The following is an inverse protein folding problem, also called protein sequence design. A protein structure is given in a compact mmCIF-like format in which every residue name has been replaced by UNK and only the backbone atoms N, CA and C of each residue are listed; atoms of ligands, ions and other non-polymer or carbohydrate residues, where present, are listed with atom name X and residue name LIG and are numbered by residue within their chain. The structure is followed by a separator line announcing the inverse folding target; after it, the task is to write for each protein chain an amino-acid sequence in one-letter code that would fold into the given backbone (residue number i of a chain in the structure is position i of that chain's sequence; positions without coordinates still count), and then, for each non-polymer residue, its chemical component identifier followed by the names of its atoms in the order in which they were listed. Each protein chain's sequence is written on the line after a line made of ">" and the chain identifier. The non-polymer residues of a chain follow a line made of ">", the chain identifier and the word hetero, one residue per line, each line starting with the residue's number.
data_IF_198657860883
#
_entry.id   IF_198657860883
#
_cell.length_a   1.000
_cell.length_b   1.000
_cell.length_c   1.000
_cell.angle_alpha   90.00
_cell.angle_beta   90.00
_cell.angle_gamma   90.00
#
_symmetry.space_group_name_H-M   'P 1'
#
loop_
_entity.id
_entity.type
_entity.pdbx_description
1 polymer ?
#
# COMPACT_ATOMS: atom_id res chain seq x y z
N UNK A 1 17.66 22.08 -19.75
CA UNK A 1 18.73 20.42 -19.76
C UNK A 1 17.69 19.29 -19.17
N UNK A 2 17.07 18.71 -18.14
CA UNK A 2 17.15 17.45 -17.74
C UNK A 2 15.79 16.75 -18.46
N UNK A 3 14.68 17.91 -19.18
CA UNK A 3 13.27 17.40 -19.66
C UNK A 3 13.96 17.63 -21.21
N UNK A 4 14.38 18.32 -21.80
CA UNK A 4 14.69 19.21 -23.19
C UNK A 4 15.86 18.14 -24.00
N UNK A 5 16.82 18.40 -23.40
CA UNK A 5 18.04 17.50 -23.77
C UNK A 5 18.64 16.44 -23.29
N UNK A 6 18.33 15.98 -21.56
CA UNK A 6 18.31 14.72 -21.59
C UNK A 6 17.20 13.70 -21.80
N UNK A 7 16.46 14.50 -22.21
CA UNK A 7 14.69 14.01 -22.60
C UNK A 7 14.28 12.88 -21.40
N UNK A 8 14.65 13.03 -20.26
CA UNK A 8 14.13 12.49 -19.03
C UNK A 8 13.04 11.99 -18.82
N UNK A 9 12.27 11.20 -18.25
CA UNK A 9 10.83 10.86 -17.97
C UNK A 9 10.52 12.29 -16.89
N UNK A 10 9.36 12.93 -16.64
CA UNK A 10 9.33 13.85 -15.52
C UNK A 10 9.13 13.13 -14.54
N UNK A 11 9.28 11.88 -14.00
CA UNK A 11 9.27 11.25 -12.66
C UNK A 11 10.64 11.10 -12.29
N UNK A 12 11.58 11.12 -13.04
CA UNK A 12 13.31 11.18 -12.84
C UNK A 12 13.38 12.62 -13.07
N UNK A 13 13.28 13.42 -13.48
CA UNK A 13 13.41 14.69 -13.23
C UNK A 13 13.31 15.30 -11.96
N UNK A 14 12.19 15.13 -11.64
CA UNK A 14 11.40 15.45 -10.47
C UNK A 14 12.77 15.00 -9.45
N UNK A 15 13.06 13.49 -9.40
CA UNK A 15 13.99 13.15 -8.43
C UNK A 15 14.97 13.52 -8.50
N UNK A 16 15.75 14.02 -10.05
CA UNK A 16 16.97 14.76 -9.67
C UNK A 16 16.66 16.13 -9.05
N UNK A 17 16.08 16.62 -9.46
CA UNK A 17 15.58 18.09 -9.27
C UNK A 17 15.94 18.15 -7.48
N UNK A 18 15.11 17.26 -6.72
CA UNK A 18 14.85 17.08 -4.97
C UNK A 18 16.32 16.62 -5.01
N UNK A 19 16.89 15.71 -5.20
CA UNK A 19 18.42 15.85 -4.92
C UNK A 19 19.33 16.87 -5.26
N UNK A 20 19.21 17.77 -6.28
CA UNK A 20 19.94 19.01 -7.08
C UNK A 20 19.11 20.18 -5.46
N UNK A 21 18.09 20.38 -5.56
CA UNK A 21 17.18 21.35 -4.02
C UNK A 21 18.44 20.79 -2.62
N UNK A 22 18.50 19.88 -2.36
CA UNK A 22 19.15 19.32 -1.16
C UNK A 22 20.27 19.52 -0.97
N UNK A 23 21.06 19.64 -2.23
CA UNK A 23 22.40 20.01 -1.94
C UNK A 23 22.26 21.30 -2.33
N UNK A 24 22.03 22.49 -3.14
CA UNK A 24 21.29 23.94 -2.86
C UNK A 24 21.50 24.20 -1.83
N UNK A 25 20.14 23.57 -0.74
CA UNK A 25 19.93 24.21 0.67
C UNK A 25 21.09 24.15 1.37
N UNK A 26 21.66 23.14 0.97
CA UNK A 26 23.28 22.49 2.48
C UNK A 26 24.47 23.52 2.07
N UNK A 27 24.33 24.22 0.52
CA UNK A 27 25.49 24.95 0.20
C UNK A 27 25.14 26.14 0.99
N UNK A 28 23.54 26.54 0.93
CA UNK A 28 23.24 27.75 1.42
C UNK A 28 23.52 27.94 2.98
N UNK A 29 23.23 26.77 3.87
CA UNK A 29 23.23 26.78 5.10
C UNK A 29 24.54 26.79 5.16
N UNK A 30 26.11 26.77 4.58
CA UNK A 30 27.31 27.11 4.74
C UNK A 30 27.91 28.14 4.14
N UNK A 31 26.80 28.72 3.84
CA UNK A 31 27.08 30.26 3.30
C UNK A 31 28.01 30.56 2.05
N UNK A 32 27.76 29.10 1.09
CA UNK A 32 28.39 28.82 -0.13
C UNK A 32 27.71 29.77 -1.32
N UNK A 33 27.06 29.89 -0.69
CA UNK A 33 25.55 30.33 -1.53
C UNK A 33 24.73 31.39 -1.08
N UNK A 34 24.48 32.55 -1.78
CA UNK A 34 23.91 33.48 -1.02
C UNK A 34 22.43 33.80 -1.26
N UNK A 35 22.07 33.22 -2.99
CA UNK A 35 20.62 33.58 -3.27
C UNK A 35 20.69 31.55 -3.69
N UNK A 36 18.87 31.76 -3.63
CA UNK A 36 18.39 30.32 -4.10
C UNK A 36 18.59 30.18 -5.81
N UNK A 37 19.06 29.48 -6.48
CA UNK A 37 19.16 28.97 -7.72
C UNK A 37 17.56 28.72 -8.11
N UNK A 38 16.78 27.99 -7.18
CA UNK A 38 15.54 27.17 -7.25
C UNK A 38 14.33 28.25 -6.99
N UNK A 39 14.98 29.55 -7.07
CA UNK A 39 13.63 30.71 -5.93
C UNK A 39 12.69 31.09 -7.41
N UNK A 40 11.51 30.72 -7.21
CA UNK A 40 10.23 31.09 -7.94
C UNK A 40 10.46 29.64 -9.22
N UNK A 41 10.83 28.43 -8.53
CA UNK A 41 10.45 27.04 -9.50
C UNK A 41 9.78 26.31 -8.77
N UNK A 42 8.32 26.39 -8.99
CA UNK A 42 7.64 24.93 -9.04
C UNK A 42 7.62 23.83 -9.89
N UNK A 43 7.93 22.55 -9.76
CA UNK A 43 7.90 21.51 -10.25
C UNK A 43 7.04 21.11 -10.89
N UNK A 44 6.58 20.59 -11.97
CA UNK A 44 5.47 19.63 -12.56
C UNK A 44 4.92 18.86 -11.60
N UNK A 45 3.68 18.87 -11.01
CA UNK A 45 3.30 17.91 -10.20
C UNK A 45 3.08 16.81 -11.58
N UNK A 46 3.11 15.57 -11.17
CA UNK A 46 2.98 14.15 -11.48
C UNK A 46 1.79 13.70 -10.63
N UNK A 47 0.28 14.07 -11.79
CA UNK A 47 -0.72 13.28 -11.44
C UNK A 47 -0.41 12.16 -11.26
N UNK A 48 -0.26 10.82 -10.13
CA UNK A 48 0.05 9.70 -10.09
C UNK A 48 -1.29 8.86 -10.79
N UNK A 49 -0.74 8.07 -11.58
CA UNK A 49 -2.47 7.04 -12.01
C UNK A 49 -2.54 6.22 -11.06
N UNK A 50 -3.56 5.98 -10.31
CA UNK A 50 -4.30 4.83 -9.34
C UNK A 50 -3.37 3.95 -9.39
N UNK A 51 -3.00 3.41 -8.15
CA UNK A 51 -1.39 2.14 -7.89
C UNK A 51 -2.37 1.38 -7.46
N UNK A 52 -3.52 1.37 -7.16
CA UNK A 52 -4.43 0.66 -6.31
C UNK A 52 -5.38 -0.44 -7.31
N UNK A 53 -6.44 -1.63 -7.04
CA UNK A 53 -6.66 -1.98 -7.56
C UNK A 53 -8.55 -2.19 -7.18
N UNK A 54 -9.32 -2.02 -8.00
CA UNK A 54 -10.81 -2.09 -7.34
C UNK A 54 -10.87 -3.34 -6.95
N UNK A 55 -12.42 -3.61 -6.38
CA UNK A 55 -12.65 -4.73 -5.69
C UNK A 55 -12.97 -5.68 -6.96
N UNK A 56 -13.45 -5.90 -7.99
CA UNK A 56 -13.61 -6.53 -9.31
C UNK A 56 -12.27 -6.85 -9.44
N UNK A 57 -11.50 -5.98 -9.62
CA UNK A 57 -9.70 -6.77 -10.26
C UNK A 57 -8.76 -7.58 -9.29
N UNK A 58 -8.79 -6.94 -8.11
CA UNK A 58 -9.24 -8.43 -6.82
C UNK A 58 -8.98 -9.46 -7.18
N UNK A 59 -11.18 -9.33 -7.34
CA UNK A 59 -11.93 -10.77 -7.45
C UNK A 59 -11.13 -11.62 -9.15
N UNK A 60 -10.86 -10.80 -10.06
CA UNK A 60 -10.08 -11.48 -11.29
C UNK A 60 -9.32 -11.65 -10.83
N UNK A 61 -8.31 -11.49 -9.98
CA UNK A 61 -6.71 -12.14 -9.78
C UNK A 61 -7.25 -13.15 -8.19
N UNK A 62 -8.12 -13.20 -7.76
CA UNK A 62 -8.25 -14.47 -6.51
C UNK A 62 -8.46 -15.38 -7.25
N UNK A 63 -9.61 -15.08 -8.59
CA UNK A 63 -10.57 -16.84 -9.18
C UNK A 63 -9.51 -17.06 -10.48
N UNK A 64 -8.49 -16.19 -10.98
CA UNK A 64 -7.73 -16.51 -11.75
C UNK A 64 -7.08 -18.03 -12.12
N UNK A 65 -7.37 -18.99 -12.90
CA UNK A 65 -7.07 -20.14 -12.93
C UNK A 65 -5.49 -19.63 -13.82
N UNK A 66 -4.59 -20.48 -12.88
CA UNK A 66 -3.61 -20.29 -12.54
C UNK A 66 -2.42 -21.92 -12.78
N UNK A 67 -2.08 -22.38 -14.04
CA UNK A 67 -1.66 -23.70 -14.10
C UNK A 67 -0.49 -24.17 -13.53
N UNK A 68 0.73 -22.67 -13.39
CA UNK A 68 1.92 -23.14 -13.26
C UNK A 68 1.96 -22.89 -11.89
N UNK A 69 2.73 -24.24 -10.90
CA UNK A 69 2.45 -23.31 -9.39
C UNK A 69 3.27 -22.10 -8.57
N UNK A 70 4.38 -21.93 -9.52
CA UNK A 70 5.25 -21.16 -9.36
C UNK A 70 4.48 -19.59 -9.46
N UNK A 71 3.69 -19.39 -10.15
CA UNK A 71 2.60 -18.39 -10.66
C UNK A 71 1.40 -18.01 -9.13
N UNK A 72 1.28 -19.39 -9.41
CA UNK A 72 -0.23 -19.92 -8.22
C UNK A 72 0.21 -19.34 -7.03
N UNK A 73 1.46 -19.71 -6.64
CA UNK A 73 2.08 -19.08 -5.85
C UNK A 73 2.38 -17.48 -5.52
N UNK A 74 2.76 -16.83 -6.41
CA UNK A 74 3.39 -15.19 -6.30
C UNK A 74 1.68 -14.61 -6.59
N UNK A 75 0.40 -15.50 -6.95
CA UNK A 75 -0.84 -14.98 -7.30
C UNK A 75 -0.92 -14.65 -5.30
N UNK A 76 -1.34 -15.66 -4.54
CA UNK A 76 -1.35 -16.17 -3.57
C UNK A 76 -0.50 -15.03 -2.80
N UNK A 77 0.88 -14.03 -2.66
CA UNK A 77 1.62 -13.61 -1.91
C UNK A 77 1.48 -12.23 -2.27
N UNK A 78 0.51 -12.27 -3.52
CA UNK A 78 0.28 -10.75 -4.05
C UNK A 78 -1.31 -10.58 -3.12
N UNK A 79 -2.22 -11.63 -3.34
CA UNK A 79 -3.64 -11.78 -2.35
C UNK A 79 -2.95 -11.13 -0.75
N UNK A 80 -1.97 -11.98 -0.52
CA UNK A 80 -1.72 -11.79 0.73
C UNK A 80 -1.35 -10.18 1.44
N UNK A 81 -0.69 -9.94 0.31
CA UNK A 81 -0.41 -8.28 0.40
C UNK A 81 -1.41 -7.34 0.42
N UNK A 82 -2.32 -7.38 -0.16
CA UNK A 82 -3.83 -6.76 -0.44
C UNK A 82 -4.55 -6.44 0.75
N UNK A 83 -4.25 -7.70 1.51
CA UNK A 83 -5.43 -8.27 2.77
C UNK A 83 -4.44 -8.05 4.15
N UNK A 84 -3.43 -7.87 3.85
CA UNK A 84 -2.47 -7.43 5.02
C UNK A 84 -1.52 -5.75 5.23
N UNK A 85 -1.52 -5.78 3.76
CA UNK A 85 -0.63 -4.09 3.46
C UNK A 85 0.34 -4.15 3.33
N UNK A 86 1.25 -5.55 3.51
CA UNK A 86 2.56 -5.99 3.75
C UNK A 86 3.21 -5.84 2.77
N UNK A 87 4.56 -4.98 2.65
CA UNK A 87 5.69 -5.10 1.47
C UNK A 87 6.09 -6.70 1.21
N UNK A 88 6.63 -7.13 -0.11
CA UNK A 88 7.67 -7.94 -0.58
C UNK A 88 8.78 -8.20 0.28
N UNK A 89 8.86 -7.21 1.34
CA UNK A 89 10.50 -7.15 2.35
C UNK A 89 9.52 -7.59 3.40
N UNK A 90 8.56 -6.94 3.68
CA UNK A 90 8.19 -7.93 4.73
C UNK A 90 7.64 -9.14 5.01
N UNK A 91 6.75 -9.37 4.03
CA UNK A 91 6.06 -11.03 3.36
C UNK A 91 7.70 -11.73 3.69
N UNK A 92 8.48 -11.53 3.29
CA UNK A 92 9.59 -12.46 2.87
C UNK A 92 10.49 -13.06 4.36
N UNK A 93 10.49 -11.97 5.09
CA UNK A 93 11.06 -12.15 6.50
C UNK A 93 9.85 -12.16 7.51
N UNK A 94 8.85 -12.28 6.79
CA UNK A 94 7.25 -12.47 8.37
C UNK A 94 7.83 -14.17 8.56
N UNK A 95 8.06 -13.86 10.45
CA UNK A 95 8.36 -15.31 11.23
C UNK A 95 7.17 -15.31 11.76
N UNK A 96 7.04 -16.87 12.32
CA UNK A 96 6.13 -17.50 12.83
C UNK A 96 5.44 -16.49 14.40
N UNK A 97 6.57 -16.00 14.99
CA UNK A 97 6.51 -16.07 16.34
C UNK A 97 5.71 -14.13 16.52
N UNK A 98 5.71 -13.53 15.23
CA UNK A 98 5.15 -12.16 14.79
C UNK A 98 3.79 -12.47 14.52
N UNK A 99 3.65 -13.66 13.78
CA UNK A 99 1.56 -13.67 14.17
C UNK A 99 1.23 -14.05 15.44
N UNK A 100 0.91 -13.15 16.71
CA UNK A 100 0.47 -13.37 17.85
C UNK A 100 -1.34 -13.68 17.50
N UNK A 101 -1.87 -14.62 18.96
CA UNK A 101 -3.25 -14.15 19.11
C UNK A 101 -3.35 -13.47 20.05
N UNK A 102 -4.80 -13.01 20.31
CA UNK A 102 -5.44 -12.34 21.67
C UNK A 102 -6.11 -13.49 22.10
N UNK A 103 -6.66 -12.71 23.13
CA UNK A 103 -8.00 -13.53 24.64
C UNK A 103 -9.27 -13.74 23.49
N UNK A 104 -9.32 -13.55 22.77
CA UNK A 104 -10.55 -13.98 21.73
C UNK A 104 -10.32 -14.88 20.86
N UNK A 105 -8.44 -15.12 20.79
CA UNK A 105 -8.67 -15.93 19.52
C UNK A 105 -8.43 -15.43 18.03
N UNK A 106 -8.52 -13.97 17.78
CA UNK A 106 -8.12 -13.14 17.05
C UNK A 106 -6.83 -13.27 16.39
N UNK A 107 -6.17 -13.65 15.47
CA UNK A 107 -4.87 -13.32 14.85
C UNK A 107 -5.00 -12.13 14.42
N UNK A 108 -3.26 -11.45 14.70
CA UNK A 108 -2.90 -10.66 14.05
C UNK A 108 -1.45 -10.38 13.89
N UNK A 109 -0.63 -9.76 12.82
CA UNK A 109 0.94 -9.70 12.62
C UNK A 109 1.11 -8.58 13.15
N UNK A 110 2.24 -8.28 14.21
CA UNK A 110 2.71 -7.78 14.54
C UNK A 110 4.54 -7.61 14.44
N UNK A 111 4.53 -6.43 13.55
CA UNK A 111 5.81 -6.63 12.78
C UNK A 111 7.04 -4.98 12.86
N UNK A 112 8.09 -5.12 12.74
CA UNK A 112 8.79 -4.23 12.73
C UNK A 112 9.39 -4.08 11.25
N UNK A 113 8.68 -3.24 10.47
CA UNK A 113 9.00 -2.65 8.73
C UNK A 113 9.79 -2.95 8.93
N UNK A 114 10.87 -3.66 7.58
CA UNK A 114 12.22 -3.76 7.20
C UNK A 114 12.78 -2.74 6.53
N UNK A 115 11.44 -1.79 5.95
CA UNK A 115 12.53 -0.70 5.33
C UNK A 115 12.18 0.72 6.25
N UNK A 116 11.57 0.62 7.45
CA UNK A 116 11.28 1.97 8.15
C UNK A 116 11.81 1.82 9.41
N UNK A 117 11.71 0.52 9.89
CA UNK A 117 11.89 0.27 10.89
C UNK A 117 10.90 0.59 11.89
N UNK A 118 9.35 0.81 11.68
CA UNK A 118 8.09 1.62 12.22
C UNK A 118 7.84 0.61 12.40
N UNK A 119 6.52 0.28 13.64
CA UNK A 119 5.77 -0.59 13.97
C UNK A 119 4.38 -1.11 12.96
N UNK A 120 4.51 -2.06 12.84
CA UNK A 120 2.93 -2.75 11.95
C UNK A 120 2.23 -3.59 12.38
N UNK A 121 1.36 -3.32 12.68
CA UNK A 121 0.17 -4.11 13.59
C UNK A 121 -1.39 -4.56 12.89
N UNK A 122 -1.68 -5.29 12.19
CA UNK A 122 -2.41 -5.91 11.19
C UNK A 122 -3.63 -6.79 11.70
N UNK A 123 -4.69 -6.98 11.78
CA UNK A 123 -5.34 -8.12 12.16
C UNK A 123 -5.42 -9.09 10.63
N UNK A 124 -5.53 -10.35 11.30
CA UNK A 124 -5.34 -11.17 10.15
C UNK A 124 -6.80 -12.23 9.47
N UNK A 125 -7.03 -11.67 8.39
CA UNK A 125 -8.63 -11.35 7.94
C UNK A 125 -7.94 -13.15 7.75
N UNK A 126 -9.52 -14.01 6.98
CA UNK A 126 -9.58 -15.28 6.73
C UNK A 126 -8.88 -15.77 5.15
N UNK A 127 -8.99 -14.52 4.49
CA UNK A 127 -8.43 -14.76 3.35
C UNK A 127 -6.38 -15.22 3.56
N UNK A 128 -5.82 -14.00 4.01
CA UNK A 128 -4.61 -14.49 5.15
C UNK A 128 -4.35 -15.50 5.26
N UNK A 129 -4.94 -16.31 6.37
CA UNK A 129 -5.47 -17.29 6.98
C UNK A 129 -5.11 -18.76 6.48
N UNK A 130 -5.79 -18.55 5.06
CA UNK A 130 -6.24 -19.82 4.23
C UNK A 130 -4.73 -19.96 3.85
N UNK A 131 -4.47 -18.08 2.95
CA UNK A 131 -3.11 -18.68 2.44
C UNK A 131 -1.82 -19.22 3.49
N UNK A 132 -1.73 -18.65 4.80
CA UNK A 132 -0.73 -19.06 5.62
C UNK A 132 -0.83 -20.79 5.58
N UNK A 133 -2.17 -21.34 5.79
CA UNK A 133 -2.28 -22.70 6.03
C UNK A 133 -2.41 -23.24 4.74
N UNK A 134 -2.46 -23.01 3.40
CA UNK A 134 -1.77 -23.33 2.26
C UNK A 134 -0.34 -24.18 2.01
N UNK A 135 0.47 -22.80 2.79
CA UNK A 135 2.13 -23.01 2.22
C UNK A 135 2.78 -23.72 3.69
N UNK A 136 1.81 -23.48 4.32
CA UNK A 136 2.27 -24.33 6.39
C UNK A 136 3.68 -24.94 6.16
N UNK A 137 4.19 -25.11 6.60
CA UNK A 137 5.85 -25.78 6.54
C UNK A 137 6.23 -26.03 5.20
N UNK A 138 6.45 -24.98 4.40
CA UNK A 138 7.07 -24.39 3.33
C UNK A 138 8.63 -23.55 3.75
N UNK A 139 8.16 -22.23 5.13
CA UNK A 139 8.84 -21.26 5.18
C UNK A 139 10.24 -22.44 5.63
N UNK A 140 11.54 -21.49 6.05
CA UNK A 140 12.76 -21.57 6.77
C UNK A 140 13.11 -20.92 7.16
N UNK A 141 13.95 -21.23 8.47
CA UNK A 141 14.19 -20.40 9.53
C UNK A 141 13.49 -19.65 10.36
N UNK A 142 12.23 -20.07 10.48
CA UNK A 142 10.86 -20.18 11.22
C UNK A 142 10.10 -19.08 10.61
N UNK A 143 10.28 -18.57 9.04
CA UNK A 143 9.76 -17.85 8.38
C UNK A 143 8.66 -18.50 8.18
N UNK A 144 7.92 -17.89 7.59
CA UNK A 144 5.88 -18.32 7.41
C UNK A 144 5.96 -18.84 6.31
N UNK A 145 6.90 -18.17 4.96
CA UNK A 145 6.71 -18.77 3.54
C UNK A 145 8.52 -18.43 2.91
N UNK A 146 8.71 -19.61 1.91
CA UNK A 146 9.92 -19.42 0.97
C UNK A 146 9.24 -18.61 0.41
N UNK A 147 10.02 -17.69 0.27
CA UNK A 147 9.57 -16.37 -1.14
C UNK A 147 10.26 -16.43 -1.91
N UNK A 148 9.97 -16.27 -3.46
CA UNK A 148 10.76 -16.28 -4.94
C UNK A 148 11.49 -15.18 -4.58
N UNK A 149 12.29 -15.36 -5.41
CA UNK A 149 13.29 -14.06 -5.94
C UNK A 149 12.94 -12.58 -6.65
N UNK A 150 12.54 -11.47 -6.13
CA UNK A 150 12.37 -10.43 -6.62
C UNK A 150 12.01 -10.11 -7.62
N UNK A 151 12.71 -10.80 -8.57
CA UNK A 151 12.84 -10.53 -10.21
C UNK A 151 11.67 -11.25 -10.74
N UNK A 152 11.41 -12.59 -10.33
CA UNK A 152 10.74 -13.97 -10.68
C UNK A 152 9.21 -13.42 -10.20
N UNK A 153 9.14 -12.97 -8.81
CA UNK A 153 7.92 -12.41 -7.93
C UNK A 153 7.57 -11.15 -9.38
N UNK A 154 8.31 -10.09 -9.75
CA UNK A 154 7.98 -8.78 -10.48
C UNK A 154 7.56 -9.69 -11.43
N UNK A 155 8.28 -10.63 -12.19
CA UNK A 155 8.29 -10.75 -13.58
C UNK A 155 6.38 -11.58 -13.71
N UNK A 156 6.27 -12.79 -12.43
CA UNK A 156 5.19 -13.51 -12.70
C UNK A 156 4.04 -12.81 -11.79
N UNK A 157 4.04 -11.44 -10.91
CA UNK A 157 2.70 -10.07 -11.22
C UNK A 157 2.95 -9.39 -12.54
N UNK A 158 3.63 -9.51 -13.23
CA UNK A 158 3.01 -8.79 -14.72
C UNK A 158 2.70 -10.12 -15.16
N UNK A 159 2.70 -10.67 -15.40
CA UNK A 159 2.43 -11.99 -16.07
C UNK A 159 0.88 -12.55 -15.73
N UNK A 160 0.89 -12.03 -14.18
CA UNK A 160 -0.87 -12.12 -13.53
C UNK A 160 -1.77 -11.23 -14.03
N UNK A 161 -1.16 -9.84 -14.55
CA UNK A 161 -1.84 -9.26 -14.77
C UNK A 161 -2.16 -9.18 -15.85
N UNK A 162 -1.58 -9.48 -17.15
CA UNK A 162 -1.85 -9.96 -18.75
C UNK A 162 -2.96 -10.89 -18.16
N UNK A 163 -2.72 -11.93 -17.49
CA UNK A 163 -3.79 -13.52 -17.64
C UNK A 163 -5.21 -12.70 -16.99
N UNK A 164 -5.23 -11.74 -16.45
CA UNK A 164 -6.61 -11.01 -15.11
C UNK A 164 -6.83 -10.43 -16.77
N UNK A 165 -6.39 -9.85 -17.56
CA UNK A 165 -6.53 -8.74 -18.66
C UNK A 165 -6.54 -7.25 -17.74
N UNK A 166 -5.50 -6.95 -17.20
CA UNK A 166 -5.50 -5.71 -15.88
C UNK A 166 -5.73 -5.13 -17.32
N UNK A 167 -6.16 -3.34 -17.26
CA UNK A 167 -5.58 -2.77 -17.91
C UNK A 167 -4.71 -1.70 -17.46
N UNK A 168 -4.05 -1.73 -16.32
CA UNK A 168 -2.45 -1.26 -15.87
C UNK A 168 -2.00 -2.41 -15.63
N UNK A 169 -0.48 -2.18 -15.86
CA UNK A 169 0.63 -2.62 -15.59
C UNK A 169 0.30 -3.23 -14.10
N UNK A 170 0.38 -4.31 -13.33
CA UNK A 170 0.52 -4.85 -12.16
C UNK A 170 1.61 -5.10 -11.81
N UNK A 171 1.98 -4.49 -10.02
CA UNK A 171 3.26 -4.39 -9.66
C UNK A 171 3.15 -5.10 -8.30
N UNK A 172 3.91 -5.75 -7.30
CA UNK A 172 4.14 -6.07 -6.38
C UNK A 172 3.01 -5.20 -5.41
N UNK A 173 3.91 -3.95 -5.04
CA UNK A 173 3.41 -2.69 -4.82
C UNK A 173 2.20 -2.16 -4.72
N UNK A 174 1.34 -2.49 -5.63
CA UNK A 174 0.35 -2.32 -5.92
C UNK A 174 -0.75 -3.16 -4.85
N UNK A 175 -0.51 -4.73 -4.60
CA UNK A 175 -0.94 -5.01 -3.39
C UNK A 175 -1.16 -4.21 -1.77
N UNK A 176 -0.73 -3.97 -1.68
CA UNK A 176 -0.37 -2.68 -0.23
C UNK A 176 -1.15 -1.48 -0.50
N UNK A 177 -1.15 -0.88 -1.57
CA UNK A 177 -1.78 0.35 -2.57
C UNK A 177 -3.61 -0.18 -2.29
N UNK A 178 -3.77 -0.92 -3.13
CA UNK A 178 -5.09 -1.84 -2.50
C UNK A 178 -5.52 -2.04 -1.31
N UNK A 179 -4.63 -2.63 -0.35
CA UNK A 179 -5.02 -2.47 0.76
C UNK A 179 -5.85 -1.46 1.68
N UNK A 180 -5.06 -0.47 1.37
CA UNK A 180 -4.89 0.58 2.32
C UNK A 180 -6.40 1.72 1.20
N UNK A 181 -6.30 1.62 0.06
CA UNK A 181 -7.99 1.87 -0.51
C UNK A 181 -8.87 1.30 -0.56
N UNK A 182 -8.52 0.25 -1.11
CA UNK A 182 -10.04 -1.03 -1.19
C UNK A 182 -10.57 -1.84 -0.26
N UNK A 183 -9.36 -2.05 0.66
CA UNK A 183 -9.86 -3.42 1.64
C UNK A 183 -10.29 -2.20 2.57
N UNK A 184 -9.48 -1.23 3.26
CA UNK A 184 -9.41 -0.46 4.67
C UNK A 184 -10.73 0.45 4.21
N UNK A 185 -9.94 1.76 3.18
CA UNK A 185 -10.95 3.12 2.67
C UNK A 185 -12.49 2.78 2.54
N UNK A 186 -11.89 2.51 1.70
CA UNK A 186 -13.54 2.38 0.92
C UNK A 186 -14.38 1.00 1.71
N UNK A 187 -13.93 0.50 2.88
CA UNK A 187 -14.84 -0.01 3.60
C UNK A 187 -15.31 0.75 4.97
N UNK A 188 -14.73 2.25 4.64
CA UNK A 188 -14.81 2.86 6.28
C UNK A 188 -13.79 3.04 7.28
N UNK A 189 -12.57 2.16 6.97
CA UNK A 189 -11.63 2.15 7.74
C UNK A 189 -11.41 3.71 8.36
N UNK A 190 -11.24 4.11 9.47
CA UNK A 190 -10.77 5.38 9.72
C UNK A 190 -8.94 5.38 8.97
N UNK A 191 -8.77 6.46 8.53
CA UNK A 191 -7.05 7.14 7.91
C UNK A 191 -6.38 6.82 8.81
N UNK A 192 -6.60 7.26 10.65
CA UNK A 192 -5.92 7.36 11.36
C UNK A 192 -5.37 5.86 12.20
N UNK A 193 -6.57 4.96 12.12
CA UNK A 193 -6.15 3.32 11.84
C UNK A 193 -5.95 2.90 10.64
N UNK A 194 -5.59 3.24 9.56
CA UNK A 194 -4.84 2.69 8.74
C UNK A 194 -3.77 2.79 8.60
N UNK A 195 -3.12 4.36 8.84
CA UNK A 195 -2.16 4.77 9.06
C UNK A 195 -1.12 4.46 10.06
N UNK A 196 -1.68 3.55 11.35
CA UNK A 196 -0.94 2.76 12.28
C UNK A 196 -0.92 1.38 11.98
N UNK A 197 -1.95 0.58 11.43
CA UNK A 197 -1.31 -0.76 10.67
C UNK A 197 -0.59 -0.69 9.18
N UNK A 198 -0.83 0.56 8.63
CA UNK A 198 0.65 0.55 7.35
C UNK A 198 1.50 0.80 8.36
N UNK A 199 2.18 1.40 9.58
CA UNK A 199 3.28 1.91 9.95
C UNK A 199 3.78 3.17 9.08
N UNK A 200 2.88 4.23 9.31
CA UNK A 200 3.32 5.35 8.69
C UNK A 200 3.20 6.10 9.61
N UNK A 201 4.54 6.75 9.78
CA UNK A 201 4.79 7.79 10.69
C UNK A 201 4.37 9.13 10.68
N UNK A 202 3.64 9.32 9.36
CA UNK A 202 3.59 10.90 8.91
C UNK A 202 2.04 10.28 8.28
N UNK A 203 0.92 10.88 9.00
CA UNK A 203 -0.53 10.72 8.60
C UNK A 203 -0.82 11.24 6.74
N UNK A 204 0.35 12.56 6.51
CA UNK A 204 0.27 12.99 5.28
C UNK A 204 1.09 11.90 3.97
N UNK A 205 1.54 10.73 4.31
CA UNK A 205 1.68 9.43 3.62
C UNK A 205 0.12 8.42 3.23
N UNK A 206 -0.34 8.52 4.39
CA UNK A 206 -1.44 7.74 4.25
C UNK A 206 -3.17 8.39 3.33
N UNK A 207 -2.98 9.92 3.01
CA UNK A 207 -3.63 10.74 2.60
C UNK A 207 -3.72 10.88 1.12
N UNK A 208 -2.97 9.86 0.49
CA UNK A 208 -2.07 9.55 -0.74
C UNK A 208 -3.30 8.56 -1.03
N UNK A 209 -4.02 8.07 -0.40
CA UNK A 209 -5.15 7.17 -0.38
C UNK A 209 -5.95 7.34 -0.03
N UNK A 210 -6.81 8.65 0.13
CA UNK A 210 -7.63 9.45 0.66
C UNK A 210 -8.53 9.69 -0.80
N UNK A 211 -9.14 8.95 -1.51
CA UNK A 211 -9.95 9.53 -2.62
C UNK A 211 -11.14 10.26 -2.03
N UNK A 212 -11.39 11.03 -1.81
CA UNK A 212 -12.90 11.71 -1.27
C UNK A 212 -13.92 11.63 -2.44
N UNK A 213 -14.40 10.60 -2.74
CA UNK A 213 -15.25 10.83 -3.89
C UNK A 213 -17.21 11.23 -3.02
N UNK A 214 -17.69 12.03 -3.92
CA UNK A 214 -19.19 11.92 -3.85
C UNK A 214 -19.81 11.23 -2.84
N UNK A 215 -19.80 9.86 -4.01
CA UNK A 215 -20.54 8.90 -3.55
C UNK A 215 -19.88 8.14 -2.14
N UNK A 216 -18.62 8.35 -1.13
CA UNK A 216 -18.17 7.86 0.27
C UNK A 216 -19.26 8.77 0.99
N UNK A 217 -18.78 9.97 0.78
CA UNK A 217 -19.70 11.71 1.29
C UNK A 217 -20.81 11.13 1.67
N UNK A 218 -21.90 10.38 0.54
CA UNK A 218 -23.34 10.19 1.20
C UNK A 218 -23.37 8.72 2.04
N UNK A 219 -22.58 8.15 1.66
CA UNK A 219 -22.42 6.83 2.43
C UNK A 219 -22.05 6.81 3.96
N UNK A 220 -21.24 7.68 4.26
CA UNK A 220 -20.55 8.30 5.11
C UNK A 220 -21.52 9.20 6.21
N UNK A 221 -22.38 10.11 5.50
CA UNK A 221 -23.31 10.90 6.17
C UNK A 221 -24.56 9.99 6.24
N UNK A 222 -24.84 9.05 5.54
CA UNK A 222 -25.92 8.59 5.86
C UNK A 222 -25.93 7.88 7.32
N UNK A 223 -24.68 6.49 7.43
CA UNK A 223 -24.34 5.93 8.77
C UNK A 223 -24.26 7.10 9.56
N UNK A 224 -24.14 8.25 9.72
CA UNK A 224 -23.80 9.24 10.63
C UNK A 224 -25.06 9.63 11.05
N UNK A 225 -26.44 9.87 9.92
CA UNK A 225 -27.37 10.29 10.09
C UNK A 225 -28.81 9.20 11.19
N UNK A 226 -28.15 8.26 10.46
CA UNK A 226 -28.36 6.14 11.32
C UNK A 226 -28.24 6.99 12.48
N UNK A 227 -26.78 6.92 13.17
CA UNK A 227 -26.23 7.12 14.34
C UNK A 227 -26.49 8.11 15.45
N UNK A 228 -26.95 9.55 14.46
CA UNK A 228 -27.53 10.37 15.69
C UNK A 228 -29.32 10.64 15.41
N UNK A 229 -29.62 9.78 14.96
CA UNK A 229 -31.22 10.02 14.69
C UNK A 229 -32.34 10.11 15.83
N UNK A 230 -31.53 9.64 17.03
CA UNK A 230 -32.31 9.93 18.49
C UNK A 230 -31.55 10.47 19.35
N UNK A 231 -30.45 11.13 19.29
CA UNK A 231 -29.68 11.72 20.30
C UNK A 231 -29.91 13.25 19.94
N UNK A 232 -30.60 13.92 18.80
CA UNK A 232 -30.61 15.48 19.07
C UNK A 232 -32.25 15.65 18.52
N UNK A 233 -33.49 16.02 18.79
CA UNK A 233 -34.55 16.51 18.68
C UNK A 233 -34.52 18.12 19.53
N UNK A 234 -35.66 18.62 18.66
CA UNK A 234 -35.99 19.88 18.33
C UNK A 234 -37.01 19.98 19.59
N UNK A 235 -36.72 20.81 20.58
CA UNK A 235 -37.74 21.33 21.92
C UNK A 235 -38.83 21.79 20.61
N UNK A 236 -40.09 21.67 20.72
CA UNK A 236 -41.30 22.14 20.24
C UNK A 236 -41.82 21.33 19.06
N UNK A 237 -41.05 20.48 18.54
CA UNK A 237 -41.98 19.89 17.06
C UNK A 237 -42.11 17.99 18.31
#
# INVERSE_FOLDING_TARGET
>A
YLKTEQRMAKGSVLQHIIFLRKMIKRAMNKGIITRNPFFGYVPDQLVSKHKWLSSEEIEKIITASIGKPSIDFVRDMFVFGVFTGLSYSDIKNLRKDQILKDSTGNQWISIKRQKTGSESIVPLLDIPKEIIRKYEGTGEDDKVFKMLCMNVVCSYTKEIGKLCKLDKKLTFHMSRHSFATSVCLSQGVPIETLSQMMGHQNIRTTQIYAEITGAKIEEDMQLLSEKIKDDYRLTGS
#
